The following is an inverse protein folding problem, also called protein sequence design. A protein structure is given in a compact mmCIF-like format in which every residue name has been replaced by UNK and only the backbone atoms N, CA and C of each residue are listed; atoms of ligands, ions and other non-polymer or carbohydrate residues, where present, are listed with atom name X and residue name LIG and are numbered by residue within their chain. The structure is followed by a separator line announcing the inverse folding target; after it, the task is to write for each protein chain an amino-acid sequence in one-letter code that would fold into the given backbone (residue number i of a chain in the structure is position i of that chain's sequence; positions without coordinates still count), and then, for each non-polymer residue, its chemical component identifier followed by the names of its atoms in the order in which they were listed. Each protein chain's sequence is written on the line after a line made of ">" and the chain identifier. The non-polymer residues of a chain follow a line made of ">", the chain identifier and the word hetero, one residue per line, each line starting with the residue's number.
data_IF_504538933327
#
_entry.id   IF_504538933327
#
_cell.length_a   1.000
_cell.length_b   1.000
_cell.length_c   1.000
_cell.angle_alpha   90.00
_cell.angle_beta   90.00
_cell.angle_gamma   90.00
#
_symmetry.space_group_name_H-M   'P 1'
#
loop_
_entity.id
_entity.type
_entity.pdbx_description
1 polymer ?
#
# COMPACT_ATOMS: atom_id res chain seq x y z
N UNK A 1 1.69 -35.55 7.51
CA UNK A 1 0.94 -34.59 6.45
C UNK A 1 1.30 -33.52 6.56
N UNK A 2 2.57 -32.78 6.30
CA UNK A 2 2.64 -31.43 6.43
C UNK A 2 3.75 -30.98 5.50
N UNK A 3 4.48 -31.91 4.61
CA UNK A 3 6.16 -30.99 3.91
C UNK A 3 5.59 -30.88 2.77
N UNK A 4 4.62 -31.66 1.95
CA UNK A 4 4.48 -30.76 1.19
C UNK A 4 3.60 -29.72 0.33
N UNK A 5 3.08 -28.70 1.41
CA UNK A 5 2.61 -27.17 1.73
C UNK A 5 3.77 -26.07 1.38
N UNK A 6 5.06 -26.38 1.94
CA UNK A 6 6.51 -25.69 2.04
C UNK A 6 7.27 -25.93 0.82
N UNK A 7 6.34 -27.16 -0.39
CA UNK A 7 7.33 -27.11 -1.25
C UNK A 7 6.43 -26.60 -2.66
N UNK A 8 5.83 -25.34 -2.89
CA UNK A 8 5.42 -24.88 -4.15
C UNK A 8 5.70 -23.34 -3.72
N UNK A 9 7.33 -23.03 -3.93
CA UNK A 9 8.25 -22.30 -3.96
C UNK A 9 8.30 -22.24 -5.59
N UNK A 10 8.06 -21.44 -6.09
CA UNK A 10 7.62 -21.82 -7.94
C UNK A 10 9.27 -21.06 -7.80
N UNK A 11 10.31 -21.72 -9.14
CA UNK A 11 11.34 -20.94 -9.51
C UNK A 11 11.44 -19.69 -9.68
N UNK A 12 10.22 -19.14 -9.97
CA UNK A 12 9.66 -17.35 -10.19
C UNK A 12 10.26 -16.88 -8.74
N UNK A 13 9.27 -17.54 -7.90
CA UNK A 13 9.51 -16.70 -6.47
C UNK A 13 11.30 -16.56 -6.16
N UNK A 14 12.04 -17.45 -6.30
CA UNK A 14 13.59 -17.53 -6.32
C UNK A 14 14.18 -16.45 -7.04
N UNK A 15 13.87 -16.36 -8.17
CA UNK A 15 14.24 -15.47 -9.21
C UNK A 15 13.86 -13.99 -9.21
N UNK A 16 12.91 -13.81 -8.16
CA UNK A 16 12.01 -12.77 -8.27
C UNK A 16 13.10 -12.23 -6.56
N UNK A 17 13.30 -12.95 -6.05
CA UNK A 17 14.24 -12.47 -4.81
C UNK A 17 15.80 -12.29 -5.27
N UNK A 18 16.51 -13.25 -6.41
CA UNK A 18 17.07 -12.96 -7.06
C UNK A 18 17.78 -11.55 -7.41
N UNK A 19 16.38 -11.60 -8.22
CA UNK A 19 16.37 -9.73 -9.40
C UNK A 19 16.12 -8.52 -8.35
N UNK A 20 15.64 -8.51 -7.35
CA UNK A 20 15.06 -7.33 -6.18
C UNK A 20 16.76 -7.32 -5.28
N UNK A 21 17.41 -8.81 -4.85
CA UNK A 21 19.04 -8.81 -4.44
C UNK A 21 19.61 -7.59 -5.32
N UNK A 22 19.77 -7.77 -7.30
CA UNK A 22 21.03 -6.99 -7.24
C UNK A 22 20.12 -5.51 -7.03
N UNK A 23 19.52 -4.99 -6.80
CA UNK A 23 18.96 -3.57 -6.23
C UNK A 23 19.55 -2.75 -5.08
N UNK A 24 19.38 -3.97 -4.07
CA UNK A 24 19.51 -3.19 -3.10
C UNK A 24 19.67 -4.16 -1.82
N UNK A 25 20.92 -4.73 -1.00
CA UNK A 25 20.85 -5.69 -0.31
C UNK A 25 19.96 -6.04 1.03
N UNK A 26 19.57 -5.12 1.66
CA UNK A 26 18.70 -4.74 2.75
C UNK A 26 17.60 -5.48 2.61
N UNK A 27 17.11 -5.68 1.35
CA UNK A 27 15.80 -5.44 1.17
C UNK A 27 15.24 -7.04 0.52
N UNK A 28 16.18 -7.93 0.52
CA UNK A 28 15.92 -9.15 0.18
C UNK A 28 15.73 -10.13 1.18
N UNK A 29 16.35 -10.11 3.17
CA UNK A 29 15.68 -10.22 3.97
C UNK A 29 14.38 -9.98 4.32
N UNK A 30 13.60 -9.10 4.02
CA UNK A 30 12.30 -8.11 3.92
C UNK A 30 11.58 -9.13 3.12
N UNK A 31 12.12 -9.58 1.67
CA UNK A 31 11.24 -10.33 0.81
C UNK A 31 10.93 -11.71 1.05
N UNK A 32 11.96 -12.23 1.67
CA UNK A 32 12.23 -13.51 2.03
C UNK A 32 11.11 -13.45 3.41
N UNK A 33 11.49 -12.40 4.52
CA UNK A 33 10.24 -12.80 5.88
C UNK A 33 8.98 -12.35 5.21
N UNK A 34 8.54 -11.41 3.81
CA UNK A 34 7.06 -11.80 3.65
C UNK A 34 6.80 -13.13 2.85
N UNK A 35 7.59 -14.01 2.17
CA UNK A 35 7.16 -14.77 1.84
C UNK A 35 6.60 -16.12 2.60
N UNK A 36 7.42 -16.10 3.57
CA UNK A 36 7.67 -16.97 5.08
C UNK A 36 6.82 -16.11 6.56
N UNK A 37 6.15 -15.20 6.55
CA UNK A 37 5.46 -14.83 8.09
C UNK A 37 4.69 -13.87 7.95
N UNK A 38 3.71 -14.07 8.79
CA UNK A 38 2.37 -13.08 8.88
C UNK A 38 2.61 -11.82 9.59
N UNK A 39 3.82 -11.78 10.54
CA UNK A 39 3.63 -10.21 11.19
C UNK A 39 4.99 -9.33 10.93
N UNK A 40 5.51 -9.70 9.48
CA UNK A 40 7.08 -8.89 8.91
C UNK A 40 6.56 -7.64 8.90
N UNK A 41 5.66 -7.33 8.39
CA UNK A 41 5.39 -6.07 7.86
C UNK A 41 5.25 -5.04 9.07
N UNK A 42 5.48 -5.35 10.31
CA UNK A 42 5.84 -4.00 11.71
C UNK A 42 6.69 -3.85 11.79
N UNK A 43 6.73 -2.77 11.43
CA UNK A 43 7.90 -1.63 11.70
C UNK A 43 8.51 -1.48 10.22
N UNK A 44 8.22 -1.59 9.40
CA UNK A 44 7.93 -0.85 8.18
C UNK A 44 7.68 0.65 7.90
N UNK A 45 8.33 0.99 7.41
CA UNK A 45 8.17 2.97 6.94
C UNK A 45 6.73 2.59 5.80
N UNK A 46 6.11 3.94 5.61
CA UNK A 46 5.00 3.75 4.54
C UNK A 46 5.16 3.89 3.18
N UNK A 47 6.92 4.31 2.85
CA UNK A 47 7.71 4.39 1.96
C UNK A 47 8.28 2.60 1.33
N UNK A 48 8.51 2.09 2.33
CA UNK A 48 9.11 0.16 2.25
C UNK A 48 7.72 -0.34 1.83
N UNK A 49 6.43 -0.19 2.62
CA UNK A 49 5.52 -0.59 2.24
C UNK A 49 4.65 -0.36 0.94
N UNK A 50 4.83 1.03 0.47
CA UNK A 50 4.61 1.22 -1.12
C UNK A 50 5.56 0.70 -1.77
N UNK A 51 6.80 0.63 -1.83
CA UNK A 51 8.16 0.03 -2.48
C UNK A 51 7.65 -1.77 -2.79
N UNK A 52 7.08 -2.04 -1.92
CA UNK A 52 6.91 -3.44 -1.93
C UNK A 52 5.46 -3.97 -2.74
N UNK A 53 4.45 -3.13 -2.16
CA UNK A 53 3.27 -3.09 -3.31
C UNK A 53 3.27 -2.95 -4.79
N UNK A 54 4.60 -2.26 -5.37
CA UNK A 54 4.62 -2.05 -6.36
C UNK A 54 5.69 -3.37 -7.35
N UNK A 55 6.31 -3.78 -6.32
CA UNK A 55 6.92 -5.04 -6.83
C UNK A 55 6.01 -6.14 -6.75
N UNK A 56 4.77 -6.53 -5.98
CA UNK A 56 4.00 -7.59 -6.34
C UNK A 56 3.08 -7.23 -7.84
N UNK A 57 2.79 -5.77 -7.45
CA UNK A 57 2.39 -5.15 -8.96
C UNK A 57 2.64 -5.70 -10.07
N UNK A 58 3.88 -5.25 -10.08
CA UNK A 58 4.95 -5.56 -11.33
C UNK A 58 5.39 -7.05 -11.17
N UNK A 59 5.56 -8.13 -10.42
CA UNK A 59 5.35 -9.30 -10.59
C UNK A 59 4.53 -10.14 -10.24
N UNK A 60 3.46 -9.47 -10.42
CA UNK A 60 1.99 -10.31 -10.21
C UNK A 60 1.51 -10.97 -9.25
N UNK A 61 2.51 -11.16 -8.20
CA UNK A 61 2.65 -11.33 -7.12
C UNK A 61 1.43 -10.82 -5.76
N UNK A 62 0.55 -11.55 -5.75
CA UNK A 62 -1.29 -11.16 -5.47
C UNK A 62 -0.73 -11.09 -3.83
N UNK A 63 -0.74 -12.22 -3.45
CA UNK A 63 -0.64 -12.31 -1.99
C UNK A 63 0.27 -11.15 -1.08
N UNK A 64 1.43 -10.70 -1.76
CA UNK A 64 1.96 -9.57 -1.52
C UNK A 64 1.09 -8.75 -1.28
N UNK A 65 0.53 -8.43 -2.73
CA UNK A 65 -0.17 -6.74 -2.46
C UNK A 65 -1.66 -6.70 -1.82
N UNK A 66 -2.02 -7.65 -1.28
CA UNK A 66 -3.45 -7.83 -0.32
C UNK A 66 -2.98 -7.99 1.06
N UNK A 67 -1.66 -8.44 1.22
CA UNK A 67 -1.42 -8.27 2.69
C UNK A 67 -0.60 -6.68 2.73
N UNK A 68 0.19 -6.38 1.90
CA UNK A 68 0.49 -4.62 2.04
C UNK A 68 -0.59 -3.66 2.31
N UNK A 69 -1.55 -4.00 1.23
CA UNK A 69 -3.44 -3.16 1.27
C UNK A 69 -3.46 -3.18 2.40
N UNK A 70 -3.86 -4.55 3.10
CA UNK A 70 -4.18 -4.85 4.55
C UNK A 70 -3.84 -3.77 5.50
N UNK A 71 -2.41 -3.89 5.16
CA UNK A 71 -1.93 -3.15 6.54
C UNK A 71 -1.69 -1.54 6.21
N UNK A 72 -1.57 -0.89 5.12
CA UNK A 72 -1.73 0.06 4.93
C UNK A 72 -3.50 0.82 5.40
N UNK A 73 -4.11 -0.18 4.82
CA UNK A 73 -5.55 0.65 5.02
C UNK A 73 -5.75 0.21 7.19
N UNK A 74 -5.15 -0.44 7.57
CA UNK A 74 -5.13 -0.35 9.23
C UNK A 74 -4.57 0.83 9.88
N UNK A 75 -3.40 1.37 8.77
CA UNK A 75 -2.78 2.01 9.29
C UNK A 75 -2.86 3.78 8.70
N UNK A 76 -3.95 4.56 8.22
CA UNK A 76 -4.46 5.39 7.89
C UNK A 76 -4.47 6.54 8.71
N UNK A 77 -3.51 7.24 8.59
CA UNK A 77 -3.36 8.36 9.56
C UNK A 77 -3.69 10.03 9.20
N UNK A 78 -3.81 10.83 9.93
CA UNK A 78 -3.50 12.46 9.20
C UNK A 78 -2.31 12.63 8.15
N UNK A 79 -1.10 11.67 9.00
CA UNK A 79 0.04 12.23 8.67
C UNK A 79 0.39 11.30 6.92
N UNK A 80 -0.44 10.35 6.70
CA UNK A 80 0.30 9.62 5.82
C UNK A 80 -1.40 9.56 4.42
N UNK A 81 -2.18 10.02 4.94
CA UNK A 81 -3.48 10.06 4.02
C UNK A 81 -3.25 10.28 2.69
N UNK A 82 -2.63 11.51 2.63
CA UNK A 82 -2.74 12.44 1.08
C UNK A 82 -1.51 11.59 0.19
N UNK A 83 -0.80 10.96 0.60
CA UNK A 83 0.30 9.98 0.07
C UNK A 83 -0.21 9.00 -0.13
N UNK A 84 -0.94 8.37 0.54
CA UNK A 84 -1.47 6.94 -0.33
C UNK A 84 -2.90 6.98 -0.92
N UNK A 85 -3.74 8.43 -1.04
CA UNK A 85 -4.37 8.73 -2.09
C UNK A 85 -3.65 8.60 -3.16
N UNK A 86 -2.71 9.37 -3.54
CA UNK A 86 -2.08 9.60 -4.78
C UNK A 86 -1.37 8.14 -5.05
N UNK A 87 -0.51 7.12 -4.35
CA UNK A 87 -0.51 6.15 -4.84
C UNK A 87 -1.55 5.17 -5.10
N UNK A 88 -2.72 4.94 -4.51
CA UNK A 88 -3.62 4.44 -4.83
C UNK A 88 -4.76 5.03 -5.55
N UNK A 89 -4.69 6.16 -6.44
CA UNK A 89 -5.37 7.15 -7.25
C UNK A 89 -5.64 5.88 -8.54
N UNK A 90 -6.39 6.18 -8.66
CA UNK A 90 -6.96 5.36 -10.62
C UNK A 90 -6.02 5.87 -11.76
N UNK A 91 -5.09 6.95 -11.51
CA UNK A 91 -4.22 7.28 -12.30
C UNK A 91 -2.84 6.96 -12.09
N UNK A 92 -2.59 5.92 -11.17
CA UNK A 92 -1.23 5.57 -10.56
C UNK A 92 -1.35 3.79 -10.50
N UNK A 93 -1.67 3.67 -9.37
CA UNK A 93 -1.58 2.02 -9.09
C UNK A 93 -2.89 1.36 -8.79
N UNK A 94 -4.12 2.05 -9.12
CA UNK A 94 -5.61 2.05 -9.30
C UNK A 94 -5.99 0.87 -8.20
N UNK A 95 -5.66 0.91 -6.96
CA UNK A 95 -5.63 0.73 -5.58
C UNK A 95 -7.30 0.80 -5.04
N UNK A 96 -8.56 0.65 -5.73
CA UNK A 96 -9.66 0.85 -5.97
C UNK A 96 -10.18 1.22 -4.25
N UNK A 97 -9.57 -0.27 -3.61
CA UNK A 97 -10.49 -0.76 -1.85
C UNK A 97 -9.88 0.83 -0.67
N UNK A 98 -8.08 0.55 -1.35
CA UNK A 98 -7.10 1.35 -0.62
C UNK A 98 -7.97 2.93 -0.69
N UNK A 99 -7.81 3.30 -2.06
CA UNK A 99 -8.28 4.62 -2.38
C UNK A 99 -9.53 5.21 -1.13
N UNK A 100 -10.56 4.45 -1.68
CA UNK A 100 -11.71 4.67 -0.96
C UNK A 100 -11.83 4.54 0.79
N UNK A 101 -10.79 3.67 1.49
CA UNK A 101 -10.66 4.11 2.45
C UNK A 101 -10.10 5.22 2.82
N UNK A 102 -9.02 5.98 2.30
CA UNK A 102 -8.24 7.12 2.19
C UNK A 102 -9.30 8.23 1.90
N UNK A 103 -10.16 8.38 1.17
CA UNK A 103 -10.94 9.20 0.82
C UNK A 103 -12.32 8.93 1.54
N UNK A 104 -12.65 7.88 2.97
CA UNK A 104 -13.47 8.13 3.71
C UNK A 104 -12.63 8.95 5.13
N UNK A 105 -11.90 8.47 5.29
CA UNK A 105 -10.66 9.25 6.07
C UNK A 105 -10.45 10.59 6.01
N UNK A 106 -10.12 10.86 4.68
CA UNK A 106 -9.70 11.97 4.36
C UNK A 106 -11.22 13.32 4.83
N UNK A 107 -12.16 12.88 4.32
CA UNK A 107 -13.48 13.07 4.36
C UNK A 107 -14.14 13.85 6.15
N UNK A 108 -13.83 12.38 6.81
CA UNK A 108 -13.60 12.29 8.30
C UNK A 108 -12.87 13.71 8.95
N UNK A 109 -11.80 13.48 8.37
CA UNK A 109 -10.69 14.73 9.03
C UNK A 109 -11.36 15.86 8.60
N UNK A 110 -11.39 16.16 7.41
CA UNK A 110 -12.42 17.86 6.80
C UNK A 110 -13.23 18.03 8.19
N UNK A 111 -14.12 16.67 8.23
CA UNK A 111 -15.64 17.21 9.10
C UNK A 111 -15.01 17.83 10.53
N UNK A 112 -14.02 16.90 10.88
CA UNK A 112 -13.46 17.17 12.44
C UNK A 112 -12.63 18.20 12.68
N UNK A 113 -12.35 19.17 10.97
CA UNK A 113 -11.26 20.39 10.85
C UNK A 113 -9.86 19.73 12.01
N UNK A 114 -9.78 18.25 11.62
CA UNK A 114 -8.07 17.72 11.93
C UNK A 114 -7.19 18.11 10.37
N UNK A 115 -5.86 18.33 11.30
CA UNK A 115 -5.19 19.06 10.17
C UNK A 115 -5.04 17.91 9.66
N UNK A 116 -4.43 17.96 8.27
CA UNK A 116 -3.54 16.80 7.30
C UNK A 116 -2.79 17.41 6.96
N UNK A 117 -1.53 16.31 7.08
CA UNK A 117 -0.61 16.86 6.45
C UNK A 117 0.03 16.46 5.11
N UNK A 118 0.57 17.74 4.32
CA UNK A 118 0.70 17.71 2.78
C UNK A 118 -0.90 17.93 2.23
N UNK A 119 -1.31 18.46 2.76
CA UNK A 119 -2.80 18.67 2.01
C UNK A 119 -3.06 19.33 1.03
N UNK A 120 -2.11 20.49 1.22
CA UNK A 120 -1.84 21.68 -0.16
C UNK A 120 -0.92 21.19 -1.14
N UNK A 121 -0.18 19.82 -0.79
CA UNK A 121 -0.13 19.47 -1.98
C UNK A 121 -0.70 18.53 -3.30
N UNK A 122 -1.69 18.40 -2.74
CA UNK A 122 -3.34 17.52 -3.51
C UNK A 122 -3.56 18.68 -4.86
N UNK A 123 -3.47 17.61 -6.15
CA UNK A 123 -4.20 18.15 -6.88
C UNK A 123 -5.45 18.64 -6.37
N UNK A 124 -5.53 19.93 -7.28
CA UNK A 124 -7.32 20.96 -6.82
C UNK A 124 -8.12 20.27 -7.51
N UNK A 125 -7.71 19.71 -8.68
CA UNK A 125 -9.42 18.76 -9.44
C UNK A 125 -9.40 17.37 -8.17
N UNK A 126 -8.28 17.23 -7.85
CA UNK A 126 -8.94 15.79 -7.25
C UNK A 126 -8.86 16.55 -5.54
N UNK A 127 -8.65 17.41 -5.09
CA UNK A 127 -9.38 18.32 -3.72
C UNK A 127 -10.85 18.37 -4.12
N UNK A 128 -11.30 19.57 -5.11
CA UNK A 128 -12.67 19.57 -6.06
C UNK A 128 -13.36 18.30 -5.97
N UNK A 129 -12.79 17.07 -6.66
CA UNK A 129 -13.41 15.88 -6.34
C UNK A 129 -14.14 15.13 -5.21
N UNK A 130 -12.80 15.20 -4.01
CA UNK A 130 -13.47 14.89 -3.09
C UNK A 130 -14.26 15.89 -1.82
N UNK A 131 -13.91 17.09 -2.22
CA UNK A 131 -14.86 18.40 -1.81
C UNK A 131 -16.90 17.75 -2.62
N UNK A 132 -16.38 17.65 -3.82
CA UNK A 132 -18.25 17.66 -3.89
C UNK A 132 -18.52 16.53 -3.75
N UNK A 133 -18.16 15.09 -3.24
CA UNK A 133 -18.50 13.82 -3.03
C UNK A 133 -18.90 14.29 -0.82
N UNK A 134 -18.21 15.21 -0.45
CA UNK A 134 -18.45 15.60 0.99
C UNK A 134 -19.84 16.56 1.07
N UNK A 135 -20.00 17.21 -0.10
CA UNK A 135 -21.11 18.35 -0.12
C UNK A 135 -22.91 17.96 -0.59
N UNK A 136 -22.31 16.72 -1.37
CA UNK A 136 -23.05 15.70 -1.97
C UNK A 136 -23.45 14.65 -1.58
N UNK A 137 -23.73 14.39 -0.02
CA UNK A 137 -23.95 12.91 -0.05
C UNK A 137 -25.05 11.95 -0.87
N UNK A 138 -24.84 11.21 -1.53
CA UNK A 138 -25.71 10.50 -2.49
C UNK A 138 -26.55 9.72 -1.77
#
# INVERSE_FOLDING_TARGET
>A
MNFMKILIITVTDLYLCYHFYQTNFKKTEVAIKLLYGTNVLKGFSIEELLLLYRFGDKYEIKHIMDLVEGYLIKDISSSNVVQLIRFSSPNALNVKKLYQKCIDFFIKCLKESTPILGSESLDEKLLVSILLKTLCPA
#
